data_IF_456397520140
#
_entry.id   IF_456397520140
#
_cell.length_a   1.000
_cell.length_b   1.000
_cell.length_c   1.000
_cell.angle_alpha   90.00
_cell.angle_beta   90.00
_cell.angle_gamma   90.00
#
_symmetry.space_group_name_H-M   'P 1'
#
loop_
_entity.id
_entity.type
_entity.pdbx_description
1 polymer ?
#
# COMPACT_ATOMS: atom_id res chain seq x y z
N UNK A 1 -5.22 -49.76 49.30
CA UNK A 1 -6.90 -50.07 48.26
C UNK A 1 -6.96 -49.15 48.02
N UNK A 2 -7.78 -48.60 46.77
CA UNK A 2 -7.85 -47.44 45.98
C UNK A 2 -9.46 -46.54 45.97
N UNK A 3 -9.17 -45.41 45.69
CA UNK A 3 -10.02 -44.65 44.82
C UNK A 3 -9.83 -43.13 44.45
N UNK A 4 -9.39 -43.14 42.94
CA UNK A 4 -9.53 -41.94 42.54
C UNK A 4 -10.87 -41.49 42.56
N UNK A 5 -11.09 -40.31 42.51
CA UNK A 5 -12.06 -39.37 41.25
C UNK A 5 -12.62 -37.83 41.85
N UNK A 6 -12.00 -37.82 39.90
CA UNK A 6 -11.95 -36.13 39.19
C UNK A 6 -12.93 -34.81 39.94
N UNK A 7 -13.70 -33.60 39.47
CA UNK A 7 -14.39 -32.65 39.50
C UNK A 7 -13.60 -31.64 39.82
N UNK A 8 -13.72 -30.46 38.97
CA UNK A 8 -13.57 -30.07 37.54
C UNK A 8 -13.48 -28.48 37.67
N UNK A 9 -12.60 -28.26 36.16
CA UNK A 9 -12.18 -26.66 36.04
C UNK A 9 -13.17 -26.20 35.66
N UNK A 10 -13.42 -24.56 36.10
CA UNK A 10 -13.85 -23.91 35.06
C UNK A 10 -13.25 -22.53 35.35
N UNK A 11 -12.01 -21.88 34.37
CA UNK A 11 -11.44 -21.22 34.73
C UNK A 11 -11.80 -20.04 33.81
N UNK A 12 -12.71 -19.35 33.81
CA UNK A 12 -13.45 -18.89 32.62
C UNK A 12 -12.35 -17.60 32.09
N UNK A 13 -11.63 -18.29 30.97
CA UNK A 13 -10.83 -17.77 30.22
C UNK A 13 -12.22 -16.29 29.00
N UNK A 14 -12.43 -15.63 29.54
CA UNK A 14 -12.89 -14.23 28.59
C UNK A 14 -12.18 -14.28 27.68
N UNK A 15 -12.53 -15.07 26.13
CA UNK A 15 -11.94 -15.11 24.62
C UNK A 15 -12.61 -13.16 25.00
N UNK A 16 -11.49 -12.48 25.21
CA UNK A 16 -11.65 -11.44 24.37
C UNK A 16 -10.62 -11.83 23.33
N UNK A 17 -12.09 -12.17 22.23
CA UNK A 17 -11.90 -12.37 20.24
C UNK A 17 -11.43 -10.93 20.34
N UNK A 18 -9.98 -10.34 20.49
CA UNK A 18 -10.13 -8.98 20.00
C UNK A 18 -10.03 -8.79 18.77
N UNK A 19 -10.92 -7.68 18.07
CA UNK A 19 -11.02 -7.55 16.81
C UNK A 19 -9.83 -7.72 15.94
N UNK A 20 -9.20 -8.45 15.20
CA UNK A 20 -8.10 -8.61 14.68
C UNK A 20 -8.10 -7.88 14.04
N UNK A 21 -8.20 -6.65 13.91
CA UNK A 21 -7.95 -5.15 12.94
C UNK A 21 -7.07 -5.02 12.52
N UNK A 22 -5.79 -6.61 11.80
CA UNK A 22 -5.14 -6.20 11.46
C UNK A 22 -5.32 -5.67 10.16
N UNK A 23 -4.93 -4.33 10.07
CA UNK A 23 -5.35 -3.62 8.46
C UNK A 23 -4.97 -4.47 7.87
N UNK A 24 -5.65 -5.20 6.60
CA UNK A 24 -5.38 -5.99 5.90
C UNK A 24 -4.40 -5.58 5.15
N UNK A 25 -3.05 -6.03 4.47
CA UNK A 25 -1.96 -5.71 3.28
C UNK A 25 -2.89 -6.01 2.50
N UNK A 26 -2.71 -4.71 1.62
CA UNK A 26 -3.82 -4.73 0.28
C UNK A 26 -3.10 -5.63 -0.63
N UNK A 27 -1.54 -5.92 -0.42
CA UNK A 27 -0.88 -6.77 -1.38
C UNK A 27 -0.48 -8.61 -0.78
N UNK A 28 -1.04 -8.39 0.30
CA UNK A 28 -1.02 -9.53 1.22
C UNK A 28 -0.42 -11.04 0.11
N UNK A 29 -1.35 -11.29 -0.56
CA UNK A 29 -1.22 -13.03 -1.40
C UNK A 29 -1.04 -12.37 -2.90
N UNK A 30 -0.63 -11.12 -3.43
CA UNK A 30 -0.09 -10.91 -4.75
C UNK A 30 1.50 -11.03 -5.16
N UNK A 31 1.91 -11.85 -6.47
CA UNK A 31 3.07 -11.59 -6.58
C UNK A 31 3.70 -10.31 -6.54
N UNK A 32 5.20 -10.25 -6.52
CA UNK A 32 5.95 -8.99 -6.26
C UNK A 32 5.93 -8.35 -7.72
N UNK A 33 5.69 -7.01 -7.45
CA UNK A 33 4.84 -6.01 -8.60
C UNK A 33 6.33 -4.96 -8.87
N UNK A 34 6.98 -5.34 -9.88
CA UNK A 34 8.35 -4.71 -10.08
C UNK A 34 7.86 -2.83 -10.05
N UNK A 35 8.44 -2.53 -10.12
CA UNK A 35 7.91 -0.84 -10.23
C UNK A 35 8.66 -0.12 -11.20
N UNK A 36 10.24 -0.53 -11.31
CA UNK A 36 11.12 -0.42 -12.94
C UNK A 36 10.48 -0.71 -14.12
N UNK A 37 10.78 0.44 -14.90
CA UNK A 37 10.22 0.82 -16.06
C UNK A 37 8.97 1.04 -16.58
N UNK A 38 7.90 0.59 -15.45
CA UNK A 38 6.21 0.88 -15.48
C UNK A 38 5.44 2.47 -15.60
N UNK A 39 5.03 2.31 -15.72
CA UNK A 39 3.99 4.11 -15.95
C UNK A 39 4.04 4.76 -14.20
N UNK A 40 4.59 3.62 -13.79
CA UNK A 40 4.39 4.50 -12.15
C UNK A 40 5.61 4.81 -11.72
N UNK A 41 6.58 4.08 -12.17
CA UNK A 41 8.01 4.77 -12.20
C UNK A 41 8.06 5.49 -12.91
N UNK A 42 7.72 6.09 -14.28
CA UNK A 42 7.65 7.08 -15.04
C UNK A 42 7.30 8.67 -14.20
N UNK A 43 6.06 8.43 -13.90
CA UNK A 43 5.40 9.68 -13.00
C UNK A 43 5.35 10.00 -11.79
N UNK A 44 6.47 8.99 -11.08
CA UNK A 44 6.82 9.36 -9.60
C UNK A 44 8.21 10.32 -10.12
N UNK A 45 8.75 9.58 -10.81
CA UNK A 45 10.40 10.36 -10.76
C UNK A 45 10.04 11.40 -11.77
N UNK A 46 9.24 12.07 -12.92
CA UNK A 46 8.63 12.85 -13.19
C UNK A 46 8.25 14.37 -12.51
N UNK A 47 6.70 13.60 -11.25
CA UNK A 47 6.26 14.54 -10.74
C UNK A 47 6.17 14.71 -9.16
N UNK A 48 6.58 13.61 -8.53
CA UNK A 48 6.87 13.52 -7.42
C UNK A 48 8.22 13.69 -6.63
N UNK A 49 9.31 12.89 -7.19
CA UNK A 49 10.45 13.60 -6.38
C UNK A 49 11.18 14.48 -6.09
N UNK A 50 11.18 15.58 -6.91
CA UNK A 50 11.46 16.64 -6.75
C UNK A 50 10.59 17.51 -5.29
N UNK A 51 9.94 16.93 -4.83
CA UNK A 51 9.32 17.36 -3.19
C UNK A 51 9.51 16.00 -2.15
N UNK A 52 9.37 14.99 -2.66
CA UNK A 52 9.11 13.62 -2.52
C UNK A 52 10.60 12.57 -2.16
N UNK A 53 11.55 13.18 -2.24
CA UNK A 53 12.98 12.48 -2.00
C UNK A 53 13.33 12.30 -0.59
N UNK A 54 14.53 11.65 -0.78
CA UNK A 54 15.76 11.62 0.87
C UNK A 54 15.88 12.78 1.87
N UNK A 55 16.11 13.75 1.10
CA UNK A 55 16.53 15.46 1.32
C UNK A 55 15.56 16.28 1.64
N UNK A 56 14.77 16.81 0.81
CA UNK A 56 12.77 17.13 1.15
C UNK A 56 11.86 16.42 2.01
N UNK A 57 11.51 15.77 1.77
CA UNK A 57 10.97 14.51 2.42
C UNK A 57 9.46 15.03 2.50
N UNK A 58 9.19 15.67 1.88
CA UNK A 58 7.51 16.73 2.36
C UNK A 58 6.80 15.74 2.43
N UNK A 59 5.81 16.05 3.68
CA UNK A 59 5.14 15.10 3.98
C UNK A 59 5.42 13.85 4.56
N UNK A 60 6.93 13.63 5.15
CA UNK A 60 7.98 12.30 5.74
C UNK A 60 7.61 11.45 4.56
N UNK A 61 7.52 11.77 3.84
CA UNK A 61 7.63 11.01 2.49
C UNK A 61 8.51 10.98 1.51
N UNK A 62 8.92 10.14 1.12
CA UNK A 62 10.61 9.48 0.55
C UNK A 62 10.53 8.19 -0.87
N UNK A 63 9.47 8.88 -1.65
CA UNK A 63 8.93 8.38 -2.73
C UNK A 63 10.30 7.64 -3.81
N UNK A 64 11.68 8.45 -3.79
CA UNK A 64 12.77 8.04 -4.74
C UNK A 64 13.20 6.99 -3.98
N UNK A 65 13.55 6.16 -2.66
CA UNK A 65 14.21 5.54 -2.13
C UNK A 65 13.13 3.80 -2.12
N UNK A 66 11.73 4.26 -2.67
CA UNK A 66 11.38 2.96 -2.92
C UNK A 66 10.60 2.64 -4.51
N UNK A 67 11.32 3.67 -5.04
CA UNK A 67 11.01 3.66 -6.64
C UNK A 67 11.94 2.34 -7.18
N UNK A 68 13.41 1.97 -7.14
CA UNK A 68 14.18 0.44 -7.18
C UNK A 68 13.23 -0.44 -6.79
N UNK A 69 12.41 -0.88 -6.30
CA UNK A 69 12.13 -2.32 -5.33
C UNK A 69 10.48 -2.32 -5.96
N UNK A 70 9.63 -3.14 -5.43
CA UNK A 70 7.99 -3.74 -5.67
C UNK A 70 7.34 -2.84 -4.80
N UNK A 71 6.07 -2.72 -5.79
CA UNK A 71 4.90 -2.48 -4.37
C UNK A 71 4.77 -2.85 -3.52
N UNK A 72 4.65 -4.58 -3.40
CA UNK A 72 4.85 -5.40 -2.15
C UNK A 72 5.57 -4.67 -1.47
N UNK A 73 6.58 -4.17 -1.29
CA UNK A 73 7.60 -4.03 -0.54
C UNK A 73 6.94 -2.68 0.61
N UNK A 74 6.52 -2.20 -0.08
CA UNK A 74 5.79 -1.09 0.65
C UNK A 74 3.98 -0.60 0.52
N UNK A 75 3.27 -1.86 0.90
CA UNK A 75 2.02 -1.04 0.60
C UNK A 75 1.19 -0.54 0.34
N UNK A 76 1.23 -0.24 2.09
CA UNK A 76 0.74 1.00 2.55
C UNK A 76 0.80 2.36 1.68
N UNK A 77 2.18 2.64 1.23
CA UNK A 77 2.87 4.03 0.83
C UNK A 77 2.36 3.92 -0.43
N UNK A 78 2.65 2.86 -1.30
CA UNK A 78 1.93 2.96 -2.83
C UNK A 78 0.13 2.91 -2.71
N UNK A 79 -0.12 2.51 -1.66
CA UNK A 79 -1.99 2.49 -1.74
C UNK A 79 -2.65 3.73 -1.32
N UNK A 80 -1.45 4.75 -0.34
CA UNK A 80 -1.87 6.35 0.17
C UNK A 80 -1.37 6.95 -1.34
N UNK A 81 -0.28 6.46 -2.57
CA UNK A 81 0.27 7.33 -3.75
C UNK A 81 -0.97 6.64 -4.43
N UNK A 82 -1.62 5.75 -4.94
CA UNK A 82 -3.09 5.39 -5.37
C UNK A 82 -4.14 6.41 -5.20
N UNK A 83 -4.39 6.50 -3.87
CA UNK A 83 -5.41 7.46 -3.60
C UNK A 83 -5.04 9.58 -3.88
N UNK A 84 -3.90 9.38 -3.81
CA UNK A 84 -3.91 10.77 -4.11
C UNK A 84 -3.54 11.16 -5.39
N UNK A 85 -3.29 9.75 -6.47
CA UNK A 85 -3.31 10.13 -7.72
C UNK A 85 -4.59 9.78 -8.28
N UNK A 86 -5.76 9.44 -7.74
CA UNK A 86 -6.68 9.21 -8.31
C UNK A 86 -7.67 9.85 -8.32
N UNK A 87 -6.64 11.09 -6.74
CA UNK A 87 -7.87 12.18 -6.65
C UNK A 87 -7.54 13.28 -7.40
N UNK A 88 -6.28 13.39 -8.12
CA UNK A 88 -5.18 14.20 -8.69
C UNK A 88 -5.01 15.08 -7.47
N UNK A 89 -4.67 15.06 -6.32
CA UNK A 89 -4.23 15.82 -5.14
C UNK A 89 -2.50 16.16 -5.32
N UNK A 90 -1.64 14.85 -5.94
CA UNK A 90 -0.80 15.42 -6.18
C UNK A 90 0.06 15.00 -7.82
N UNK A 91 0.70 15.84 -8.27
CA UNK A 91 1.53 17.40 -7.27
C UNK A 91 0.12 18.24 -7.08
N UNK A 92 0.23 19.22 -5.52
CA UNK A 92 -0.64 20.24 -5.46
C UNK A 92 -0.88 20.71 -6.70
N UNK A 93 -2.21 21.58 -6.40
CA UNK A 93 -2.92 22.66 -7.94
C UNK A 93 -2.04 24.08 -7.55
N UNK A 94 -2.10 24.20 -6.18
CA UNK A 94 -2.03 25.51 -5.35
C UNK A 94 -0.71 25.88 -5.28
N UNK A 95 0.41 24.76 -5.79
CA UNK A 95 1.65 25.06 -5.85
C UNK A 95 2.65 25.65 -7.18
N UNK A 96 2.88 27.14 -7.14
CA UNK A 96 3.08 27.61 -8.32
C UNK A 96 4.46 26.91 -9.13
N UNK A 97 5.03 27.12 -10.26
CA UNK A 97 5.63 26.02 -11.07
C UNK A 97 6.21 25.06 -10.94
N UNK A 98 5.50 23.92 -10.47
CA UNK A 98 5.19 22.56 -10.29
C UNK A 98 4.25 21.96 -11.31
N UNK A 99 5.29 20.94 -12.02
CA UNK A 99 4.54 20.42 -13.49
C UNK A 99 3.74 19.38 -13.05
N UNK A 100 2.64 19.19 -13.88
CA UNK A 100 1.16 18.08 -13.51
C UNK A 100 1.60 17.63 -14.67
N UNK A 101 1.01 15.87 -14.10
CA UNK A 101 0.63 15.06 -15.14
C UNK A 101 -0.54 15.60 -15.78
N UNK A 102 -0.69 15.45 -17.28
CA UNK A 102 -2.55 15.38 -18.23
C UNK A 102 -3.32 14.43 -17.82
N UNK A 103 -4.15 14.55 -17.81
CA UNK A 103 -5.19 13.57 -17.16
C UNK A 103 -5.59 12.45 -17.93
N UNK A 104 -4.73 12.25 -19.00
CA UNK A 104 -4.42 10.99 -19.72
C UNK A 104 -3.62 9.85 -18.67
N UNK A 105 -2.53 10.67 -18.58
CA UNK A 105 -1.23 10.55 -17.59
C UNK A 105 -1.75 9.54 -15.86
N UNK A 106 -2.67 10.68 -15.44
CA UNK A 106 -3.25 10.27 -14.21
C UNK A 106 -4.41 9.00 -14.21
N UNK A 107 -4.78 9.04 -15.51
CA UNK A 107 -5.56 7.88 -15.97
C UNK A 107 -4.94 6.49 -16.10
N UNK A 108 -4.23 6.66 -16.92
CA UNK A 108 -3.13 5.70 -17.38
C UNK A 108 -2.54 5.05 -15.91
N UNK A 109 -1.80 5.77 -14.64
CA UNK A 109 -0.79 5.00 -13.75
C UNK A 109 -2.14 4.78 -12.59
N UNK A 110 -3.01 5.53 -12.52
CA UNK A 110 -4.48 4.97 -11.69
C UNK A 110 -4.68 3.83 -12.16
N UNK A 111 -5.30 4.00 -13.20
CA UNK A 111 -5.77 2.21 -13.65
C UNK A 111 -4.27 1.00 -13.63
N UNK A 112 -3.29 1.41 -13.67
CA UNK A 112 -1.99 0.37 -13.14
C UNK A 112 -2.26 0.14 -12.01
N UNK A 113 -2.17 1.00 -10.93
CA UNK A 113 -2.28 0.68 -9.59
C UNK A 113 -3.26 0.18 -9.00
N UNK A 114 -4.87 0.57 -9.46
CA UNK A 114 -5.95 -0.21 -9.12
C UNK A 114 -6.14 -1.45 -9.51
N UNK A 115 -5.29 -1.98 -11.03
CA UNK A 115 -5.13 -3.45 -11.22
C UNK A 115 -4.90 -4.00 -10.49
N UNK A 116 -3.55 -3.75 -9.59
CA UNK A 116 -2.67 -4.79 -8.74
C UNK A 116 -3.16 -4.89 -7.03
N UNK A 117 -3.80 -3.59 -6.68
CA UNK A 117 -4.39 -3.28 -5.47
C UNK A 117 -5.68 -4.09 -5.76
N UNK A 118 -6.48 -4.20 -6.86
CA UNK A 118 -7.46 -5.39 -6.73
C UNK A 118 -7.10 -6.64 -7.53
N UNK A 119 -6.04 -6.99 -7.23
CA UNK A 119 -5.42 -8.65 -7.99
C UNK A 119 -6.13 -9.29 -6.96
N UNK A 120 -6.68 -10.48 -7.25
CA UNK A 120 -7.32 -11.58 -6.35
C UNK A 120 -6.39 -12.70 -6.76
N UNK A 121 -5.72 -13.69 -5.95
CA UNK A 121 -4.76 -14.81 -6.32
C UNK A 121 -6.01 -15.43 -7.05
N UNK A 122 -5.50 -16.03 -8.51
CA UNK A 122 -6.44 -16.84 -9.37
C UNK A 122 -6.43 -18.24 -8.27
N UNK A 123 -8.05 -18.71 -8.72
CA UNK A 123 -8.31 -19.90 -7.72
C UNK A 123 -7.39 -21.20 -8.06
N UNK A 124 -6.85 -21.82 -7.69
CA UNK A 124 -6.59 -23.24 -7.51
C UNK A 124 -7.72 -23.77 -7.73
N UNK A 125 -7.89 -24.40 -8.62
CA UNK A 125 -9.66 -25.60 -8.82
C UNK A 125 -9.46 -26.81 -7.94
#
# INVERSE_FOLDING_TARGET
MSKVSSSGLIVAILFLTGCNEQANNPLENAPPYPIQDTVLHKVVSEYCIDCHNPIDKKGKLDLQSKLDGHLNDYPFVWHEVSLALANNEMPPKDKDGVKRPDQETYQRVSAWLNERFNHKPEGKN
#
